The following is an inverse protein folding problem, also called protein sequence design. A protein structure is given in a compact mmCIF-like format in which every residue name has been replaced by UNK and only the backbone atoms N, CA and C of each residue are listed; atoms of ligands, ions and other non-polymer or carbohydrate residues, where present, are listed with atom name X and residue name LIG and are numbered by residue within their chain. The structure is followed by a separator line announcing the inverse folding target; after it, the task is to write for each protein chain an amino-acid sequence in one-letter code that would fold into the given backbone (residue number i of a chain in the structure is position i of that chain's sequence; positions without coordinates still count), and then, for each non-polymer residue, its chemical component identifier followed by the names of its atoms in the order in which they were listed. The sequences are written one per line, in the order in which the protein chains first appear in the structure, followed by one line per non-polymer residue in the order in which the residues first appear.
data_IF_775439863848
#
_entry.id   IF_775439863848
#
_cell.length_a   1.000
_cell.length_b   1.000
_cell.length_c   1.000
_cell.angle_alpha   90.00
_cell.angle_beta   90.00
_cell.angle_gamma   90.00
#
_symmetry.space_group_name_H-M   'P 1'
#
loop_
_entity.id
_entity.type
_entity.pdbx_description
1 polymer ?
#
# COMPACT_ATOMS: atom_id res chain seq x y z
N UNK A 1 16.58 22.91 7.78
CA UNK A 1 15.18 23.31 8.24
C UNK A 1 13.98 23.26 7.36
N UNK A 2 14.16 24.12 6.32
CA UNK A 2 13.01 24.46 5.20
C UNK A 2 12.74 23.16 4.64
N UNK A 3 13.46 22.60 3.95
CA UNK A 3 13.87 21.72 2.87
C UNK A 3 13.03 20.22 3.78
N UNK A 4 13.27 20.06 4.99
CA UNK A 4 13.22 19.02 5.89
C UNK A 4 11.45 19.35 5.45
N UNK A 5 10.74 20.65 6.46
CA UNK A 5 9.37 20.77 6.44
C UNK A 5 8.57 20.42 5.47
N UNK A 6 9.36 20.94 3.58
CA UNK A 6 8.84 20.32 2.42
C UNK A 6 8.77 18.75 2.26
N UNK A 7 10.04 18.06 2.83
CA UNK A 7 10.08 16.96 2.51
C UNK A 7 8.61 16.04 3.52
N UNK A 8 8.54 16.55 4.65
CA UNK A 8 7.32 16.22 5.59
C UNK A 8 6.54 16.25 5.09
N UNK A 9 5.88 17.70 4.54
CA UNK A 9 4.69 18.43 4.10
C UNK A 9 4.16 17.16 2.78
N UNK A 10 5.14 17.15 1.36
CA UNK A 10 4.91 16.70 0.81
C UNK A 10 4.35 14.87 0.86
N UNK A 11 5.38 14.03 1.88
CA UNK A 11 4.93 12.82 2.12
C UNK A 11 3.72 12.36 3.06
N UNK A 12 3.59 13.35 3.94
CA UNK A 12 2.42 13.27 4.23
C UNK A 12 0.94 13.65 3.42
N UNK A 13 1.22 14.78 2.42
CA UNK A 13 -0.03 14.53 1.56
C UNK A 13 0.13 13.37 0.81
N UNK A 14 0.82 13.20 0.23
CA UNK A 14 1.23 11.97 -0.74
C UNK A 14 0.48 10.57 0.42
N UNK A 15 0.49 10.51 1.56
CA UNK A 15 0.30 9.11 2.28
C UNK A 15 -1.22 9.39 2.31
N UNK A 16 -1.86 10.75 2.70
CA UNK A 16 -3.04 10.77 2.85
C UNK A 16 -3.89 10.39 1.43
N UNK A 17 -3.60 11.00 0.74
CA UNK A 17 -4.13 10.41 -1.00
C UNK A 17 -3.97 9.52 -1.21
N UNK A 18 -2.87 8.54 -0.84
CA UNK A 18 -2.58 6.79 -0.93
C UNK A 18 -3.79 6.25 -0.29
N UNK A 19 -4.04 6.79 0.63
CA UNK A 19 -4.80 5.79 1.96
C UNK A 19 -6.11 6.06 1.47
N UNK A 20 -6.34 7.18 1.22
CA UNK A 20 -7.86 7.57 0.86
C UNK A 20 -8.56 7.13 -0.62
N UNK A 21 -7.43 6.87 -1.98
CA UNK A 21 -7.71 6.67 -2.82
C UNK A 21 -7.65 4.90 -3.12
N UNK A 22 -6.85 4.29 -1.81
CA UNK A 22 -7.38 2.99 -1.97
C UNK A 22 -8.42 2.66 -1.11
N UNK A 23 -8.41 3.26 0.25
CA UNK A 23 -9.92 3.36 1.06
C UNK A 23 -11.26 3.28 -0.19
N UNK A 24 -10.98 4.01 -1.11
CA UNK A 24 -12.19 4.53 -2.16
C UNK A 24 -12.24 3.33 -3.17
N UNK A 25 -11.05 3.28 -3.50
CA UNK A 25 -11.55 2.09 -4.43
C UNK A 25 -11.39 0.53 -3.97
N UNK A 26 -11.53 -0.04 -2.57
CA UNK A 26 -11.93 -1.33 -2.19
C UNK A 26 -13.30 -0.89 -1.64
N UNK A 27 -13.70 0.26 -1.12
CA UNK A 27 -15.57 0.42 -0.70
C UNK A 27 -16.30 0.73 -2.25
N UNK A 28 -15.78 0.71 -2.96
CA UNK A 28 -16.86 0.58 -4.57
C UNK A 28 -16.61 -0.86 -4.42
N UNK A 29 -15.90 -1.35 -4.19
CA UNK A 29 -15.45 -3.17 -4.51
C UNK A 29 -16.83 -3.34 -3.39
N UNK A 30 -16.71 -3.43 -2.35
CA UNK A 30 -17.63 -3.78 -0.96
C UNK A 30 -18.97 -2.57 -0.97
N UNK A 31 -19.28 -1.98 -1.53
CA UNK A 31 -20.23 -0.60 -1.07
C UNK A 31 -21.58 -1.45 -1.13
N UNK A 32 -22.03 -2.03 -1.84
CA UNK A 32 -23.51 -3.10 -1.33
C UNK A 32 -23.72 -3.61 -0.29
N UNK A 33 -21.98 -4.08 0.43
CA UNK A 33 -21.77 -5.27 2.09
C UNK A 33 -20.90 -4.39 3.15
N UNK A 34 -20.83 -2.79 2.38
CA UNK A 34 -20.85 -2.11 3.82
C UNK A 34 -21.82 -1.61 4.61
N UNK A 35 -22.81 -0.97 3.23
CA UNK A 35 -24.12 -0.87 3.90
C UNK A 35 -24.82 -1.92 5.13
N UNK A 36 -24.80 -2.70 4.56
CA UNK A 36 -25.89 -4.16 5.30
C UNK A 36 -24.53 -4.70 6.98
N UNK A 37 -23.66 -3.68 6.78
CA UNK A 37 -23.23 -4.26 8.33
C UNK A 37 -22.33 -5.42 8.23
N UNK A 38 -21.95 -6.39 7.38
CA UNK A 38 -21.59 -7.31 7.46
C UNK A 38 -20.07 -7.47 7.79
N UNK A 39 -19.69 -7.85 9.02
CA UNK A 39 -18.72 -7.92 9.94
C UNK A 39 -17.27 -8.73 9.15
N UNK A 40 -17.43 -9.94 8.41
CA UNK A 40 -16.77 -10.19 7.35
C UNK A 40 -16.13 -9.42 6.68
N UNK A 41 -17.04 -8.59 6.02
CA UNK A 41 -16.21 -7.45 4.67
C UNK A 41 -15.74 -6.28 5.39
N UNK A 42 -15.90 -5.89 6.55
CA UNK A 42 -15.32 -4.66 7.56
C UNK A 42 -13.99 -5.43 7.85
N UNK A 43 -13.71 -6.38 8.38
CA UNK A 43 -12.84 -7.48 8.31
C UNK A 43 -11.37 -7.53 7.33
N UNK A 44 -12.43 -7.54 6.33
CA UNK A 44 -10.73 -8.33 5.19
C UNK A 44 -11.05 -6.72 4.31
N UNK A 45 -11.58 -5.42 4.81
CA UNK A 45 -11.72 -3.88 4.33
C UNK A 45 -10.05 -3.70 5.30
N UNK A 46 -10.63 -3.69 6.76
CA UNK A 46 -9.89 -3.02 7.18
C UNK A 46 -8.58 -3.67 7.46
N UNK A 47 -8.76 -4.90 7.44
CA UNK A 47 -6.76 -6.04 7.06
C UNK A 47 -6.32 -5.19 6.58
N UNK A 48 -7.04 -4.73 4.94
CA UNK A 48 -6.43 -4.66 3.58
C UNK A 48 -5.61 -3.07 3.78
N UNK A 49 -6.88 -1.94 4.88
CA UNK A 49 -6.13 -1.18 4.50
C UNK A 49 -4.81 -0.91 5.51
N UNK A 50 -4.92 -1.69 6.35
CA UNK A 50 -3.51 -2.06 7.60
C UNK A 50 -2.37 -2.27 6.62
N UNK A 51 -2.85 -3.76 5.92
CA UNK A 51 -1.58 -3.98 5.01
C UNK A 51 -1.11 -2.79 3.79
N UNK A 52 -2.07 -1.77 3.13
CA UNK A 52 -1.74 -0.92 2.68
C UNK A 52 -0.70 0.32 3.62
N UNK A 53 -1.38 0.65 4.76
CA UNK A 53 -0.42 1.39 5.89
C UNK A 53 1.15 0.69 5.99
N UNK A 54 0.73 -0.37 6.44
CA UNK A 54 2.36 -1.37 6.40
C UNK A 54 3.19 -1.28 5.08
N UNK A 55 2.81 -1.21 3.67
CA UNK A 55 3.51 -1.21 2.78
C UNK A 55 3.56 0.66 2.54
N UNK A 56 2.65 1.61 2.80
CA UNK A 56 3.26 2.89 2.52
C UNK A 56 4.42 3.22 3.34
N UNK A 57 4.41 2.79 4.83
CA UNK A 57 5.43 2.99 5.39
C UNK A 57 6.93 2.74 5.14
N UNK A 58 7.08 1.46 4.70
CA UNK A 58 8.11 1.15 3.69
C UNK A 58 8.71 1.76 2.70
N UNK A 59 7.73 2.29 1.58
CA UNK A 59 8.17 3.01 0.60
C UNK A 59 8.44 4.83 0.99
N UNK A 60 7.67 5.17 2.17
CA UNK A 60 8.01 6.59 2.23
C UNK A 60 9.30 6.60 3.06
N UNK A 61 10.04 5.90 3.57
CA UNK A 61 11.79 5.93 4.02
C UNK A 61 13.01 5.99 2.37
N UNK A 62 12.59 5.15 1.50
CA UNK A 62 12.90 5.12 0.80
C UNK A 62 12.16 6.43 -0.58
N UNK A 63 11.15 6.94 -0.83
CA UNK A 63 10.94 8.04 -0.96
C UNK A 63 11.93 9.50 -0.45
N UNK A 64 11.55 9.19 0.46
CA UNK A 64 12.05 10.54 1.88
C UNK A 64 13.48 10.54 1.33
N UNK A 65 14.45 9.68 1.40
CA UNK A 65 16.21 9.48 1.03
C UNK A 65 15.97 10.09 -0.74
N UNK A 66 15.28 9.66 -1.77
CA UNK A 66 14.92 10.41 -3.21
C UNK A 66 15.08 11.32 -2.94
N UNK A 67 14.32 12.30 -2.70
CA UNK A 67 13.38 13.56 -2.31
C UNK A 67 14.73 14.67 -1.36
N UNK A 68 15.31 14.39 -0.23
CA UNK A 68 16.17 14.70 0.28
C UNK A 68 17.38 14.78 -0.59
N UNK A 69 18.00 13.70 -1.25
CA UNK A 69 19.17 13.62 -2.64
C UNK A 69 18.71 15.02 -3.70
N UNK A 70 17.60 14.65 -4.07
CA UNK A 70 17.49 15.40 -5.18
C UNK A 70 17.46 17.39 -4.99
N UNK A 71 16.75 16.96 -3.70
CA UNK A 71 16.26 18.43 -2.82
C UNK A 71 17.69 18.96 -3.44
N UNK A 72 18.51 18.71 -2.66
CA UNK A 72 20.18 18.63 -2.17
C UNK A 72 20.65 19.29 -3.74
N UNK A 73 20.46 18.78 -4.85
CA UNK A 73 20.89 18.94 -6.00
C UNK A 73 20.38 20.10 -6.76
N UNK A 74 19.03 20.83 -5.60
CA UNK A 74 18.57 21.52 -6.70
C UNK A 74 17.08 20.95 -7.50
N UNK A 75 17.15 19.83 -7.56
CA UNK A 75 16.30 19.24 -8.83
C UNK A 75 14.76 18.71 -8.11
N UNK A 76 14.21 19.91 -7.38
CA UNK A 76 12.91 19.60 -7.08
C UNK A 76 11.73 19.21 -8.08
N UNK A 77 12.19 19.70 -9.07
CA UNK A 77 10.69 18.64 -9.79
C UNK A 77 10.98 16.82 -10.37
N UNK A 78 12.35 17.10 -10.52
CA UNK A 78 12.36 15.40 -10.27
C UNK A 78 12.18 14.73 -9.14
N UNK A 79 12.55 15.47 -7.46
CA UNK A 79 12.23 15.07 -6.18
C UNK A 79 10.83 14.60 -6.18
N UNK A 80 9.77 15.18 -6.47
CA UNK A 80 8.33 15.21 -6.49
C UNK A 80 8.22 14.10 -7.27
N UNK A 81 8.46 14.30 -8.45
CA UNK A 81 8.17 12.99 -10.21
C UNK A 81 8.62 11.59 -9.19
N UNK A 82 9.77 11.19 -8.75
CA UNK A 82 10.04 10.52 -7.83
C UNK A 82 9.29 9.80 -6.42
N UNK A 83 8.54 10.54 -5.76
CA UNK A 83 7.95 10.33 -4.66
C UNK A 83 6.84 9.88 -5.57
N UNK A 84 6.03 10.62 -6.45
CA UNK A 84 4.93 10.29 -6.49
C UNK A 84 5.38 8.86 -7.20
N UNK A 85 6.22 8.93 -8.86
CA UNK A 85 6.17 6.82 -9.03
C UNK A 85 6.49 5.76 -7.68
N UNK A 86 6.91 6.19 -6.64
CA UNK A 86 7.03 5.13 -5.93
C UNK A 86 5.82 5.10 -5.04
N UNK A 87 4.99 6.44 -4.34
CA UNK A 87 3.70 6.34 -4.20
C UNK A 87 2.96 5.49 -5.34
N UNK A 88 2.78 5.59 -6.09
CA UNK A 88 1.43 4.99 -7.59
C UNK A 88 2.21 3.79 -7.60
N UNK A 89 3.36 2.90 -7.73
CA UNK A 89 4.23 2.01 -7.98
C UNK A 89 3.86 1.41 -6.33
N UNK A 90 4.00 1.32 -5.65
CA UNK A 90 3.44 1.27 -3.56
C UNK A 90 1.58 1.15 -3.76
N UNK A 91 1.19 1.80 -4.71
CA UNK A 91 -0.58 1.75 -4.71
C UNK A 91 -0.92 0.62 -5.39
N UNK A 92 -0.24 0.28 -6.58
CA UNK A 92 -0.57 -0.66 -7.57
C UNK A 92 0.17 -2.13 -6.83
N UNK A 93 1.16 -1.85 -6.55
CA UNK A 93 1.53 -3.17 -5.44
C UNK A 93 0.44 -3.74 -4.45
N UNK A 94 -0.12 -2.86 -3.39
CA UNK A 94 -0.82 -3.49 -2.56
C UNK A 94 -1.99 -3.72 -2.95
N UNK A 95 -2.74 -3.03 -4.40
CA UNK A 95 -3.98 -3.63 -5.12
C UNK A 95 -3.87 -4.99 -5.55
N UNK A 96 -2.53 -5.21 -6.03
CA UNK A 96 -1.83 -6.52 -6.66
C UNK A 96 -2.21 -7.76 -5.35
N UNK A 97 -1.92 -7.27 -4.26
CA UNK A 97 -1.65 -7.84 -3.12
C UNK A 97 -2.94 -8.06 -2.53
N UNK A 98 -3.96 -7.45 -2.52
CA UNK A 98 -5.26 -7.77 -2.48
C UNK A 98 -5.99 -8.71 -3.26
N UNK A 99 -5.14 -8.35 -4.88
CA UNK A 99 -6.13 -9.27 -5.40
C UNK A 99 -5.63 -10.95 -5.14
N UNK A 100 -4.35 -10.68 -5.29
CA UNK A 100 -3.68 -12.49 -5.10
C UNK A 100 -3.89 -12.76 -3.80
N UNK A 101 -4.01 -12.30 -2.56
CA UNK A 101 -4.99 -12.89 -1.58
C UNK A 101 -6.52 -13.29 -2.17
N UNK A 102 -7.55 -12.54 -2.59
CA UNK A 102 -8.54 -12.82 -2.78
C UNK A 102 -8.61 -14.50 -3.68
N UNK A 103 -7.30 -14.41 -4.32
CA UNK A 103 -6.90 -15.83 -5.52
C UNK A 103 -6.74 -17.01 -4.43
N UNK A 104 -5.64 -16.66 -3.53
CA UNK A 104 -5.16 -18.13 -2.55
C UNK A 104 -6.21 -18.47 -1.58
N UNK A 105 -6.91 -16.86 -1.30
CA UNK A 105 -8.15 -17.54 -0.26
C UNK A 105 -9.28 -18.59 -0.86
N UNK A 106 -9.46 -18.04 -1.79
CA UNK A 106 -10.25 -18.61 -3.14
C UNK A 106 -10.37 -19.90 -3.12
N UNK A 107 -8.93 -20.68 -3.24
CA UNK A 107 -8.55 -22.10 -3.25
C UNK A 107 -8.94 -22.66 -1.88
N UNK A 108 -8.65 -22.16 -0.53
CA UNK A 108 -8.98 -22.86 0.67
C UNK A 108 -10.70 -23.02 0.95
N UNK A 109 -11.28 -22.08 0.02
CA UNK A 109 -12.70 -22.24 0.31
C UNK A 109 -13.32 -23.09 -0.79
N UNK A 110 -14.37 -23.81 -0.29
CA UNK A 110 -15.19 -24.83 -1.09
C UNK A 110 -16.14 -24.18 -2.08
N UNK A 111 -16.71 -22.99 -1.70
CA UNK A 111 -17.14 -22.03 -2.67
C UNK A 111 -16.48 -20.52 -2.61
N UNK A 112 -16.72 -19.64 -3.58
CA UNK A 112 -15.79 -18.50 -3.98
C UNK A 112 -15.85 -17.57 -2.62
N UNK A 113 -15.06 -17.13 -1.94
CA UNK A 113 -14.46 -16.57 -1.04
C UNK A 113 -15.62 -15.23 -0.72
N UNK A 114 -15.50 -14.36 -2.08
CA UNK A 114 -16.85 -13.44 -2.40
C UNK A 114 -17.95 -13.99 -1.41
N UNK A 115 -18.58 -15.20 -1.81
CA UNK A 115 -20.04 -15.77 -1.41
C UNK A 115 -20.11 -15.85 0.33
N UNK A 116 -18.91 -16.39 0.61
CA UNK A 116 -18.28 -16.84 2.21
C UNK A 116 -18.62 -15.44 2.86
N UNK A 117 -17.66 -14.66 2.37
CA UNK A 117 -17.83 -12.74 2.84
C UNK A 117 -19.30 -12.88 2.58
N UNK A 118 -20.03 -12.45 1.71
CA UNK A 118 -21.80 -12.14 1.88
C UNK A 118 -22.66 -13.04 2.47
N UNK A 119 -21.84 -14.30 3.21
CA UNK A 119 -22.97 -14.96 4.39
C UNK A 119 -22.37 -14.60 5.56
N UNK A 120 -21.24 -13.47 5.39
CA UNK A 120 -20.66 -13.24 7.26
C UNK A 120 -20.29 -14.32 7.84
N UNK A 121 -18.92 -15.08 6.90
CA UNK A 121 -18.56 -16.14 7.47
C UNK A 121 -17.24 -14.81 7.82
N UNK A 122 -16.88 -15.00 9.03
CA UNK A 122 -16.51 -14.68 9.95
C UNK A 122 -14.96 -15.32 10.27
N UNK A 123 -14.71 -16.22 9.84
CA UNK A 123 -13.80 -17.56 9.73
C UNK A 123 -12.98 -17.02 8.47
N UNK A 124 -13.28 -17.50 7.01
CA UNK A 124 -12.98 -16.78 6.09
C UNK A 124 -12.00 -15.34 5.76
N UNK A 125 -13.13 -14.18 6.88
CA UNK A 125 -12.17 -12.85 6.78
C UNK A 125 -11.37 -12.81 7.55
N UNK A 126 -10.88 -13.54 8.59
CA UNK A 126 -9.94 -13.50 9.38
C UNK A 126 -8.69 -14.31 8.56
N UNK A 127 -8.82 -15.54 7.95
CA UNK A 127 -8.10 -16.10 6.90
C UNK A 127 -7.60 -15.18 5.82
N UNK A 128 -8.63 -14.37 5.18
CA UNK A 128 -7.94 -13.42 4.22
C UNK A 128 -7.25 -12.01 4.85
N UNK A 129 -7.17 -11.90 5.88
CA UNK A 129 -7.06 -10.82 6.60
C UNK A 129 -5.56 -11.46 7.21
N UNK A 130 -5.01 -12.84 7.45
CA UNK A 130 -4.00 -12.90 8.42
C UNK A 130 -2.93 -13.40 6.94
N UNK A 131 -3.91 -13.93 5.56
CA UNK A 131 -2.76 -14.11 4.44
C UNK A 131 -2.45 -12.35 4.17
N UNK A 132 -3.55 -11.53 3.73
CA UNK A 132 -3.17 -10.07 3.36
C UNK A 132 -1.94 -9.26 4.31
N UNK A 133 -1.95 -9.29 5.38
CA UNK A 133 -0.27 -8.82 6.34
C UNK A 133 0.38 -9.74 6.46
N UNK A 134 0.41 -10.74 6.44
CA UNK A 134 1.33 -12.02 6.50
C UNK A 134 2.45 -11.57 5.16
N UNK A 135 2.00 -11.19 3.32
CA UNK A 135 2.00 -10.81 2.50
C UNK A 135 2.86 -9.38 2.56
N UNK A 136 2.28 -8.61 3.13
CA UNK A 136 2.63 -7.47 3.27
C UNK A 136 3.93 -7.13 3.65
N UNK A 137 3.95 -7.91 5.23
CA UNK A 137 4.94 -7.89 5.83
C UNK A 137 6.23 -8.32 4.96
N UNK A 138 6.26 -9.68 4.35
CA UNK A 138 7.22 -10.44 3.90
C UNK A 138 6.85 -9.67 2.56
N UNK A 139 6.66 -9.60 1.94
CA UNK A 139 7.07 -8.57 0.60
C UNK A 139 7.19 -7.08 0.15
N UNK A 140 6.65 -6.19 1.20
CA UNK A 140 6.99 -5.14 0.97
C UNK A 140 8.55 -4.30 1.31
N UNK A 141 9.08 -5.25 2.56
CA UNK A 141 11.14 -4.85 2.02
C UNK A 141 11.60 -4.95 0.67
N UNK A 142 11.05 -6.12 0.31
CA UNK A 142 11.44 -7.15 -1.01
C UNK A 142 11.23 -5.47 -2.33
N UNK A 143 10.38 -5.24 -2.27
CA UNK A 143 9.80 -4.46 -3.14
C UNK A 143 10.83 -2.92 -2.81
N UNK A 144 10.87 -2.61 -1.34
CA UNK A 144 11.43 -1.38 -1.00
C UNK A 144 12.83 -1.40 -1.89
N UNK A 145 13.77 -2.43 -1.56
CA UNK A 145 15.13 -2.92 -1.77
C UNK A 145 15.17 -2.90 -3.18
N UNK A 146 14.35 -2.98 -4.43
CA UNK A 146 14.38 -3.08 -5.53
C UNK A 146 13.77 -1.53 -5.75
N UNK A 147 13.12 -1.03 -5.23
CA UNK A 147 12.78 0.95 -5.34
C UNK A 147 13.94 1.30 -5.13
N UNK A 148 14.87 1.18 -3.89
CA UNK A 148 16.06 1.73 -3.65
C UNK A 148 16.93 1.63 -4.98
N UNK A 149 17.07 0.78 -5.63
CA UNK A 149 17.87 0.64 -6.89
C UNK A 149 17.88 1.61 -7.86
N UNK A 150 16.67 2.45 -8.12
CA UNK A 150 16.04 3.55 -8.68
C UNK A 150 16.22 5.12 -8.05
N UNK A 151 17.31 4.74 -7.03
CA UNK A 151 17.13 6.29 -6.12
C UNK A 151 18.55 6.51 -6.69
N UNK A 152 18.48 8.18 -7.44
CA UNK A 152 19.70 8.28 -7.58
C UNK A 152 20.90 8.84 -6.93
N UNK A 153 21.90 7.91 -6.27
CA UNK A 153 22.90 8.39 -5.21
C UNK A 153 24.07 8.69 -5.88
N UNK A 154 24.78 9.40 -5.33
CA UNK A 154 25.78 9.76 -6.06
C UNK A 154 26.76 8.85 -6.56
N UNK A 155 27.61 8.11 -7.17
CA UNK A 155 28.32 7.73 -7.69
C UNK A 155 29.75 7.89 -6.84
N UNK A 156 29.68 7.46 -5.78
CA UNK A 156 31.44 7.93 -5.50
C UNK A 156 32.73 7.97 -6.77
N UNK A 157 33.24 8.72 -6.73
CA UNK A 157 34.56 8.92 -7.43
C UNK A 157 35.25 8.11 -6.67
N UNK A 158 35.28 6.82 -7.21
CA UNK A 158 36.50 5.58 -7.33
C UNK A 158 38.18 6.53 -7.19
#
# INVERSE_FOLDING_TARGET
MLNEWMDLGTLTILSIFYLFTFARVQSNFFDKYLEEKNAAILIVFGSSLLAAGINLNHISDTSSDAMRFLISQNEWTKAIGFALLFFAGMWIFSYVLFRITFFITGFLTPESELKELRKNNIEIALVHAIIILVLSFVLAPAITRVASHFVPYPTLPF
#
